data_IF_649551819653
#
_entry.id   IF_649551819653
#
_cell.length_a   1.000
_cell.length_b   1.000
_cell.length_c   1.000
_cell.angle_alpha   90.00
_cell.angle_beta   90.00
_cell.angle_gamma   90.00
#
_symmetry.space_group_name_H-M   'P 1'
#
loop_
_entity.id
_entity.type
_entity.pdbx_description
1 polymer ?
#
# COMPACT_ATOMS: atom_id res chain seq x y z
N UNK A 1 -13.76 -5.71 -36.02
CA UNK A 1 -12.54 -6.11 -35.97
C UNK A 1 -12.80 -6.05 -34.35
N UNK A 2 -12.69 -6.94 -33.42
CA UNK A 2 -12.66 -6.57 -31.62
C UNK A 2 -11.03 -6.22 -31.65
N UNK A 3 -11.35 -5.03 -30.98
CA UNK A 3 -9.90 -4.38 -30.68
C UNK A 3 -9.22 -5.04 -29.73
N UNK A 4 -8.07 -5.83 -29.85
CA UNK A 4 -6.99 -6.89 -28.83
C UNK A 4 -7.13 -5.69 -27.74
N UNK A 5 -7.27 -5.94 -26.71
CA UNK A 5 -7.14 -5.00 -25.06
C UNK A 5 -4.99 -4.64 -25.12
N UNK A 6 -5.04 -3.79 -25.06
CA UNK A 6 -3.51 -4.06 -24.85
C UNK A 6 -2.59 -2.91 -23.68
N UNK A 7 -2.56 -4.07 -22.86
CA UNK A 7 -1.90 -2.97 -21.36
C UNK A 7 -0.58 -3.43 -21.22
N UNK A 8 -0.43 -2.31 -20.76
CA UNK A 8 1.28 -1.91 -20.23
C UNK A 8 1.36 -2.31 -18.83
N UNK A 9 2.28 -3.42 -18.37
CA UNK A 9 2.88 -3.46 -16.88
C UNK A 9 4.24 -2.87 -16.99
N UNK A 10 3.79 -1.68 -16.23
CA UNK A 10 5.68 -1.12 -15.62
C UNK A 10 5.56 -1.96 -14.30
N UNK A 11 7.18 -1.88 -14.20
CA UNK A 11 8.13 -2.53 -13.47
C UNK A 11 9.32 -2.58 -13.44
N UNK A 12 10.05 -2.40 -12.39
CA UNK A 12 11.51 -2.51 -12.35
C UNK A 12 12.39 -3.80 -12.66
N UNK A 13 11.59 -4.75 -12.27
CA UNK A 13 12.23 -5.87 -11.94
C UNK A 13 10.81 -6.91 -11.73
N UNK A 14 10.92 -8.20 -12.77
CA UNK A 14 9.99 -9.60 -12.21
C UNK A 14 10.29 -10.31 -10.97
N UNK A 15 9.36 -9.73 -10.22
CA UNK A 15 9.30 -10.77 -8.96
C UNK A 15 8.10 -11.86 -9.63
N UNK A 16 8.52 -12.99 -8.82
CA UNK A 16 6.86 -13.99 -8.65
C UNK A 16 5.94 -13.67 -9.28
N UNK A 17 5.19 -12.41 -8.61
CA UNK A 17 4.34 -12.03 -8.67
C UNK A 17 3.75 -11.41 -9.78
N UNK A 18 4.57 -10.59 -10.95
CA UNK A 18 4.88 -10.20 -11.78
C UNK A 18 4.61 -11.49 -13.08
N UNK A 19 5.60 -12.21 -12.62
CA UNK A 19 5.22 -13.72 -13.49
C UNK A 19 4.15 -14.41 -13.40
N UNK A 20 3.13 -14.81 -12.38
CA UNK A 20 1.87 -14.75 -12.28
C UNK A 20 0.97 -14.22 -12.77
N UNK A 21 1.42 -12.64 -12.75
CA UNK A 21 0.13 -11.78 -13.21
C UNK A 21 0.33 -12.02 -14.90
N UNK A 22 1.30 -11.92 -15.33
CA UNK A 22 2.08 -12.32 -17.19
C UNK A 22 0.90 -13.48 -17.38
N UNK A 23 1.31 -14.61 -16.56
CA UNK A 23 0.59 -15.69 -16.82
C UNK A 23 -0.68 -16.00 -17.38
N UNK A 24 -1.22 -15.13 -16.24
CA UNK A 24 -2.38 -14.85 -16.28
C UNK A 24 -3.24 -13.74 -17.34
N UNK A 25 -2.69 -12.70 -17.90
CA UNK A 25 -2.81 -12.07 -19.10
C UNK A 25 -2.55 -12.75 -20.23
N UNK A 26 -1.40 -13.79 -20.47
CA UNK A 26 -1.49 -14.83 -21.46
C UNK A 26 -2.47 -15.33 -21.41
N UNK A 27 -3.23 -16.65 -20.55
CA UNK A 27 -4.70 -17.37 -20.19
C UNK A 27 -5.49 -16.36 -20.85
N UNK A 28 -5.57 -15.22 -20.38
CA UNK A 28 -7.15 -14.43 -20.90
C UNK A 28 -6.59 -13.71 -22.30
N UNK A 29 -5.59 -14.25 -22.95
CA UNK A 29 -5.28 -13.95 -24.66
C UNK A 29 -4.90 -12.33 -24.37
N UNK A 30 -4.72 -11.55 -23.74
CA UNK A 30 -4.65 -9.84 -23.55
C UNK A 30 -3.08 -9.67 -24.29
N UNK A 31 -3.52 -8.82 -24.77
CA UNK A 31 -2.45 -7.86 -25.51
C UNK A 31 -1.28 -7.37 -24.48
N UNK A 32 0.24 -7.95 -23.89
CA UNK A 32 1.08 -7.03 -23.09
C UNK A 32 2.09 -6.40 -23.02
N UNK A 33 2.39 -5.78 -23.00
CA UNK A 33 3.79 -4.88 -22.84
C UNK A 33 4.73 -4.67 -21.59
N UNK A 34 5.87 -5.29 -21.78
CA UNK A 34 7.13 -4.80 -20.16
C UNK A 34 7.75 -3.68 -20.33
N UNK A 35 6.93 -2.71 -19.84
CA UNK A 35 7.45 -1.48 -19.79
C UNK A 35 8.71 -1.17 -17.80
N UNK A 36 9.89 -1.28 -18.97
CA UNK A 36 10.62 -1.23 -17.32
C UNK A 36 11.17 0.19 -17.00
N UNK A 37 10.83 0.76 -15.78
CA UNK A 37 11.08 1.93 -15.70
C UNK A 37 12.24 2.42 -15.22
N UNK A 38 13.10 1.59 -15.30
CA UNK A 38 15.08 1.98 -15.35
C UNK A 38 14.85 2.30 -16.54
N UNK A 39 14.59 2.18 -17.81
CA UNK A 39 14.65 2.54 -19.58
C UNK A 39 13.65 3.41 -20.00
N UNK A 40 12.81 3.64 -19.22
CA UNK A 40 11.68 4.43 -19.72
C UNK A 40 11.87 6.02 -19.71
N UNK A 41 11.37 7.21 -20.01
CA UNK A 41 11.49 8.60 -20.05
C UNK A 41 10.10 8.92 -20.40
N UNK A 42 9.52 10.16 -20.47
CA UNK A 42 8.75 10.61 -20.63
C UNK A 42 8.49 12.11 -21.63
N UNK A 43 8.63 11.77 -22.63
CA UNK A 43 8.43 13.29 -23.38
C UNK A 43 7.05 13.84 -22.91
N UNK A 44 6.99 15.25 -22.22
CA UNK A 44 5.75 15.81 -21.59
C UNK A 44 4.91 16.49 -22.78
N UNK A 45 5.53 16.80 -23.88
CA UNK A 45 5.23 17.60 -25.08
C UNK A 45 4.73 16.33 -26.38
N UNK A 46 4.72 14.90 -25.71
CA UNK A 46 4.09 13.99 -26.82
C UNK A 46 4.03 12.71 -26.03
N UNK A 47 2.71 12.56 -25.45
CA UNK A 47 1.74 11.43 -24.95
C UNK A 47 1.99 10.36 -25.56
N UNK A 48 1.64 10.81 -27.10
CA UNK A 48 1.25 9.70 -28.56
C UNK A 48 1.11 8.31 -28.07
N UNK A 49 2.83 7.96 -27.91
CA UNK A 49 3.49 6.64 -27.49
C UNK A 49 3.02 5.84 -26.49
N UNK A 50 1.99 6.12 -25.70
CA UNK A 50 1.35 5.79 -24.56
C UNK A 50 -0.14 5.52 -24.61
N UNK A 51 -0.50 6.24 -25.80
CA UNK A 51 -2.09 6.11 -25.79
C UNK A 51 -2.65 4.77 -26.57
N UNK A 52 -1.25 4.18 -26.91
CA UNK A 52 -1.91 3.04 -27.38
C UNK A 52 -1.90 1.87 -26.18
N UNK A 53 -2.01 2.39 -25.16
CA UNK A 53 -2.50 1.19 -24.51
C UNK A 53 -4.02 1.44 -23.47
N UNK A 54 -4.67 0.63 -23.23
CA UNK A 54 -5.81 0.93 -23.04
C UNK A 54 -6.07 1.00 -21.03
N UNK A 55 -4.84 0.33 -20.93
CA UNK A 55 -4.37 0.50 -19.50
C UNK A 55 -2.98 0.36 -19.09
N UNK A 56 -2.53 0.65 -17.98
CA UNK A 56 -1.12 0.68 -17.44
C UNK A 56 -1.32 0.04 -15.99
N UNK A 57 -0.97 -1.38 -15.88
CA UNK A 57 -0.55 -1.96 -14.34
C UNK A 57 0.95 -1.27 -14.15
N UNK A 58 0.98 -0.96 -13.00
CA UNK A 58 1.85 -0.32 -11.98
C UNK A 58 2.21 -1.01 -10.95
N UNK A 59 3.70 -1.60 -10.89
CA UNK A 59 3.98 -2.82 -10.06
C UNK A 59 5.46 -2.40 -10.26
N UNK A 60 6.42 -0.79 -10.12
CA UNK A 60 7.37 -0.88 -9.53
C UNK A 60 7.76 -0.97 -8.37
N UNK A 61 9.06 -1.52 -8.14
CA UNK A 61 9.73 -1.24 -6.94
C UNK A 61 9.64 -0.20 -6.00
N UNK A 62 10.14 0.85 -7.09
CA UNK A 62 10.42 2.33 -6.70
C UNK A 62 9.55 2.96 -6.62
N UNK A 63 8.65 3.48 -5.05
CA UNK A 63 7.58 4.18 -4.85
C UNK A 63 7.93 5.76 -5.65
N UNK A 64 8.78 6.33 -5.77
CA UNK A 64 9.01 7.74 -6.06
C UNK A 64 8.82 7.31 -7.98
N UNK A 65 9.47 6.57 -8.37
CA UNK A 65 9.39 6.45 -9.94
C UNK A 65 8.03 6.09 -10.73
N UNK A 66 7.22 5.19 -9.10
CA UNK A 66 6.09 4.65 -9.72
C UNK A 66 4.86 5.82 -9.85
N UNK A 67 5.00 6.76 -8.86
CA UNK A 67 4.33 7.64 -8.37
C UNK A 67 4.13 8.86 -9.74
N UNK A 68 5.73 9.23 -9.81
CA UNK A 68 5.58 10.06 -11.06
C UNK A 68 5.87 10.09 -12.28
N UNK A 69 5.81 8.08 -12.69
CA UNK A 69 4.76 7.79 -13.96
C UNK A 69 3.60 7.91 -14.01
N UNK A 70 2.97 7.56 -12.55
CA UNK A 70 1.52 7.44 -12.25
C UNK A 70 0.92 8.92 -13.08
N UNK A 71 1.47 9.97 -11.84
CA UNK A 71 1.03 11.44 -12.46
C UNK A 71 1.07 11.80 -13.98
N UNK A 72 1.75 11.24 -14.54
CA UNK A 72 2.21 11.57 -15.90
C UNK A 72 1.29 11.22 -17.11
N UNK A 73 1.18 9.91 -16.88
CA UNK A 73 0.07 9.37 -17.40
C UNK A 73 -1.37 9.40 -17.25
N UNK A 74 -1.41 9.56 -15.71
CA UNK A 74 -2.84 9.91 -15.09
C UNK A 74 -3.34 11.70 -16.00
N UNK A 75 -2.28 12.89 -15.95
CA UNK A 75 -2.22 13.73 -16.43
C UNK A 75 -2.71 13.49 -18.08
N UNK A 76 -2.20 12.54 -18.55
CA UNK A 76 -2.55 12.36 -20.25
C UNK A 76 -3.83 11.78 -20.55
N UNK A 77 -4.78 11.58 -19.23
CA UNK A 77 -5.54 10.58 -19.35
C UNK A 77 -5.51 8.98 -19.76
N UNK A 78 -4.45 8.21 -19.25
CA UNK A 78 -4.19 7.14 -19.34
C UNK A 78 -4.84 6.42 -18.40
N UNK A 79 -5.56 5.48 -18.49
CA UNK A 79 -6.16 4.70 -17.09
C UNK A 79 -5.03 3.89 -16.68
N UNK A 80 -4.88 4.09 -15.42
CA UNK A 80 -3.82 3.05 -14.69
C UNK A 80 -3.97 2.71 -13.38
N UNK A 81 -4.05 0.95 -13.27
CA UNK A 81 -3.82 0.47 -11.86
C UNK A 81 -2.73 0.68 -11.13
N UNK A 82 -2.85 0.84 -9.71
CA UNK A 82 -4.10 2.14 -8.76
C UNK A 82 -3.35 3.58 -9.80
N UNK A 83 -4.08 4.37 -9.83
CA UNK A 83 -4.22 5.45 -9.92
C UNK A 83 -2.78 5.91 -8.94
N UNK A 84 -2.53 7.36 -9.77
CA UNK A 84 -1.81 8.38 -9.14
C UNK A 84 -2.63 9.17 -7.54
N UNK A 85 -3.88 9.07 -7.52
CA UNK A 85 -3.91 9.48 -6.26
C UNK A 85 -3.77 8.08 -5.45
N UNK A 86 -4.38 7.19 -5.46
CA UNK A 86 -4.47 6.09 -4.66
C UNK A 86 -2.99 5.97 -4.42
N UNK A 87 -1.63 5.90 -5.24
CA UNK A 87 -0.46 5.44 -4.97
C UNK A 87 0.31 6.57 -3.90
N UNK A 88 -0.39 7.88 -3.91
CA UNK A 88 0.06 9.23 -3.12
C UNK A 88 -0.73 9.00 -1.29
N UNK A 89 -1.99 8.95 -1.88
CA UNK A 89 -3.07 8.07 -0.10
C UNK A 89 -1.76 7.10 0.46
N UNK A 90 -1.81 5.78 -0.71
CA UNK A 90 -1.15 4.69 0.28
C UNK A 90 0.14 5.09 0.52
N UNK A 91 1.21 6.04 -0.35
CA UNK A 91 2.60 6.06 -0.03
C UNK A 91 3.14 6.90 1.01
N UNK A 92 1.97 7.36 1.60
CA UNK A 92 2.36 8.68 3.24
C UNK A 92 1.16 8.05 3.81
N UNK A 93 2.07 8.11 4.91
CA UNK A 93 1.34 7.11 6.29
C UNK A 93 0.36 8.55 6.95
N UNK A 94 0.49 9.77 7.07
CA UNK A 94 -0.44 10.47 7.25
C UNK A 94 -1.44 11.13 6.73
N UNK A 95 -1.49 10.63 5.22
CA UNK A 95 -2.65 11.05 3.98
C UNK A 95 -3.46 9.82 4.39
N UNK A 96 -2.89 8.57 4.43
CA UNK A 96 -3.57 6.90 4.98
C UNK A 96 -4.44 7.67 6.36
N UNK A 97 -3.83 7.97 7.19
CA UNK A 97 -4.78 8.17 8.26
C UNK A 97 -5.21 9.34 8.38
N UNK A 98 -5.51 10.08 7.53
CA UNK A 98 -6.15 11.26 7.70
C UNK A 98 -7.65 10.98 6.74
N UNK A 99 -7.25 9.97 5.41
CA UNK A 99 -8.40 9.26 4.85
C UNK A 99 -9.46 8.45 5.50
N UNK A 100 -8.31 7.35 6.61
CA UNK A 100 -9.07 6.67 7.09
C UNK A 100 -10.07 7.44 8.38
N UNK A 101 -9.56 8.10 9.03
CA UNK A 101 -10.47 8.94 9.70
C UNK A 101 -11.65 10.02 9.48
N UNK A 102 -11.56 10.33 7.88
CA UNK A 102 -12.85 10.57 7.59
C UNK A 102 -13.89 9.65 6.51
N UNK A 103 -13.26 8.63 6.62
CA UNK A 103 -14.18 7.91 6.03
C UNK A 103 -14.64 7.16 8.03
N UNK A 104 -14.34 7.49 8.71
CA UNK A 104 -14.58 6.75 10.11
C UNK A 104 -13.97 5.21 10.34
N UNK A 105 -12.68 4.73 9.60
CA UNK A 105 -12.13 3.50 9.63
C UNK A 105 -11.44 3.13 11.00
N UNK A 106 -11.62 2.29 11.73
CA UNK A 106 -11.09 1.96 12.95
C UNK A 106 -9.21 2.15 12.60
N UNK A 107 -8.37 2.66 13.48
CA UNK A 107 -6.86 2.81 13.70
C UNK A 107 -6.81 2.65 14.68
N UNK A 108 -4.94 3.03 14.66
CA UNK A 108 -4.36 3.38 16.32
C UNK A 108 -4.58 4.89 16.45
N UNK A 109 -4.50 5.30 17.40
CA UNK A 109 -4.25 6.98 17.72
C UNK A 109 -2.92 7.24 17.60
N UNK A 110 -3.10 7.85 16.19
CA UNK A 110 -1.77 8.91 15.49
C UNK A 110 -1.25 10.28 16.37
N UNK A 111 -0.86 10.84 16.72
CA UNK A 111 -0.23 12.45 17.11
C UNK A 111 1.11 12.65 16.14
N UNK A 112 0.91 13.61 15.10
CA UNK A 112 1.79 14.44 14.33
C UNK A 112 2.28 15.30 14.75
N UNK A 113 3.87 15.84 14.93
CA UNK A 113 4.51 17.03 15.43
C UNK A 113 5.34 17.28 14.35
N UNK A 114 5.96 18.57 14.38
CA UNK A 114 7.11 19.12 13.35
C UNK A 114 7.95 19.19 14.24
N UNK A 115 8.64 19.61 15.02
CA UNK A 115 9.73 19.75 16.50
C UNK A 115 9.70 18.84 17.35
N UNK A 116 11.15 18.12 17.68
CA UNK A 116 11.22 17.00 18.86
C UNK A 116 10.63 17.17 20.03
N UNK A 117 10.58 18.85 20.79
CA UNK A 117 9.60 19.18 21.74
C UNK A 117 8.80 18.78 21.47
N UNK A 118 7.84 19.49 20.75
CA UNK A 118 6.09 19.23 20.30
C UNK A 118 5.82 17.47 19.80
N UNK A 119 7.04 16.45 19.91
CA UNK A 119 6.75 14.96 19.51
C UNK A 119 7.10 14.81 20.79
N UNK A 120 8.46 15.56 21.28
CA UNK A 120 8.33 14.35 23.10
C UNK A 120 6.67 13.96 23.75
N UNK A 121 6.28 16.20 23.92
CA UNK A 121 4.71 16.39 24.31
C UNK A 121 3.48 15.28 23.66
N UNK A 122 3.61 15.19 22.56
CA UNK A 122 2.87 13.85 21.90
C UNK A 122 2.93 12.77 22.24
N UNK A 123 4.18 11.95 22.57
CA UNK A 123 4.53 10.77 22.84
C UNK A 123 4.01 10.77 24.48
N UNK A 124 4.67 11.98 25.76
CA UNK A 124 3.77 11.72 26.75
C UNK A 124 2.17 11.82 26.76
N UNK A 125 1.60 12.66 26.22
CA UNK A 125 -0.10 12.30 25.99
C UNK A 125 -0.08 10.75 25.65
N UNK A 126 -0.07 10.25 25.02
CA UNK A 126 -0.01 8.83 24.48
C UNK A 126 0.69 7.55 25.21
N UNK A 127 1.40 7.93 26.09
CA UNK A 127 2.01 7.17 27.36
C UNK A 127 2.63 6.05 26.53
N UNK A 128 3.92 5.71 26.90
CA UNK A 128 4.65 4.59 26.65
C UNK A 128 4.32 2.75 26.75
N UNK A 129 4.58 2.01 25.88
CA UNK A 129 5.51 2.42 24.49
C UNK A 129 4.64 3.49 23.56
N UNK A 130 5.24 3.46 22.45
CA UNK A 130 4.59 4.49 21.53
C UNK A 130 5.73 3.89 20.01
N UNK A 131 5.07 3.76 18.60
CA UNK A 131 6.20 3.60 17.74
C UNK A 131 6.50 5.02 17.01
N UNK A 132 7.48 5.13 16.66
CA UNK A 132 7.43 6.04 15.88
C UNK A 132 7.88 5.49 14.63
N UNK A 133 7.22 6.03 13.66
CA UNK A 133 7.58 5.92 12.16
C UNK A 133 8.12 7.26 10.90
N UNK A 134 8.48 6.77 9.95
CA UNK A 134 8.68 7.81 8.57
C UNK A 134 7.09 7.76 8.20
N UNK A 135 6.80 8.93 7.46
CA UNK A 135 5.92 9.67 7.41
C UNK A 135 5.57 8.61 5.72
N UNK A 136 6.51 8.95 4.95
CA UNK A 136 6.77 7.93 3.78
C UNK A 136 8.29 7.09 4.16
N UNK A 137 8.04 5.42 3.82
CA UNK A 137 8.93 4.46 4.00
C UNK A 137 7.61 3.16 4.09
N UNK A 138 8.86 2.18 3.58
CA UNK A 138 7.97 0.51 3.34
C UNK A 138 9.02 -0.40 4.32
N UNK A 139 8.80 -1.62 4.08
CA UNK A 139 8.77 -2.67 4.78
C UNK A 139 9.57 -2.82 6.11
N UNK A 140 8.96 -1.96 6.50
CA UNK A 140 9.15 -1.48 8.23
C UNK A 140 10.13 -1.73 8.60
N UNK A 141 11.11 -0.42 8.14
CA UNK A 141 12.41 0.37 8.31
C UNK A 141 12.28 1.71 8.75
N UNK A 142 12.99 1.95 9.54
CA UNK A 142 13.03 3.04 10.13
C UNK A 142 12.01 3.26 11.39
N UNK A 143 11.43 2.23 11.48
CA UNK A 143 10.33 2.08 12.95
C UNK A 143 11.18 2.11 14.03
N UNK A 144 10.74 3.05 15.35
CA UNK A 144 10.81 2.67 16.68
C UNK A 144 9.97 2.67 17.33
N UNK A 145 10.41 1.53 18.33
CA UNK A 145 9.67 1.33 19.51
C UNK A 145 10.30 1.79 20.63
N UNK A 146 9.12 2.86 21.32
CA UNK A 146 10.16 3.69 22.11
C UNK A 146 9.60 3.34 23.52
N UNK A 147 10.12 3.32 24.99
CA UNK A 147 9.30 2.16 25.83
C UNK A 147 9.61 3.45 27.11
N UNK A 148 10.45 4.27 26.91
CA UNK A 148 10.51 5.61 28.11
C UNK A 148 11.25 6.95 27.19
N UNK A 149 11.27 7.78 28.43
CA UNK A 149 11.06 8.97 27.89
C UNK A 149 13.04 9.52 27.57
N UNK A 150 13.81 8.12 28.09
CA UNK A 150 15.36 8.75 27.70
C UNK A 150 15.38 8.09 26.54
N UNK A 151 14.89 7.24 26.09
CA UNK A 151 14.97 6.51 24.74
C UNK A 151 13.78 7.25 23.68
N UNK A 152 13.04 8.17 24.17
CA UNK A 152 12.38 9.07 23.48
C UNK A 152 13.36 10.35 22.70
N UNK A 153 13.90 10.87 23.79
CA UNK A 153 14.82 12.12 23.88
C UNK A 153 16.21 11.60 22.47
N UNK A 154 16.45 10.49 23.04
CA UNK A 154 17.68 10.14 22.55
C UNK A 154 17.38 9.64 20.68
N UNK A 155 16.46 9.08 20.32
CA UNK A 155 15.38 8.87 18.70
C UNK A 155 15.27 10.38 18.40
N UNK A 156 14.34 11.16 19.03
CA UNK A 156 14.29 12.39 18.11
C UNK A 156 14.88 13.05 18.40
N UNK A 157 16.20 13.59 18.79
CA UNK A 157 17.38 14.28 18.75
C UNK A 157 17.96 13.10 17.46
N UNK A 158 18.38 12.29 17.60
CA UNK A 158 19.30 11.07 16.36
C UNK A 158 18.24 11.84 15.07
N UNK A 159 16.92 11.79 15.20
CA UNK A 159 16.12 12.30 14.23
C UNK A 159 16.59 13.34 13.84
N UNK A 160 16.35 14.27 14.59
CA UNK A 160 16.57 16.36 13.98
C UNK A 160 18.10 16.28 13.45
N UNK A 161 18.83 15.55 13.96
CA UNK A 161 20.48 16.12 13.79
C UNK A 161 20.90 15.36 12.36
N UNK A 162 20.50 13.95 12.37
CA UNK A 162 20.92 13.07 11.07
C UNK A 162 19.89 12.57 9.92
N UNK A 163 18.50 13.31 10.25
CA UNK A 163 17.37 13.14 9.13
C UNK A 163 17.27 14.57 8.01
N UNK A 164 17.45 13.71 6.93
CA UNK A 164 16.89 14.38 6.08
C UNK A 164 15.65 15.00 6.20
N UNK A 165 14.97 16.23 5.28
CA UNK A 165 13.55 17.35 5.10
C UNK A 165 12.53 16.33 5.73
N UNK A 166 12.61 15.12 4.77
CA UNK A 166 11.23 14.39 5.51
C UNK A 166 11.18 13.85 6.66
N UNK A 167 12.23 14.09 7.64
CA UNK A 167 12.29 13.49 9.17
C UNK A 167 11.88 14.63 9.87
N UNK A 168 11.75 15.23 9.49
CA UNK A 168 11.52 16.26 10.26
C UNK A 168 9.53 16.62 10.42
N UNK A 169 9.15 15.42 10.24
CA UNK A 169 7.82 15.07 10.14
C UNK A 169 7.44 13.78 11.37
N UNK A 170 7.24 14.10 12.35
CA UNK A 170 7.34 12.96 13.61
C UNK A 170 6.13 12.64 13.77
N UNK A 171 6.00 11.37 12.99
CA UNK A 171 4.35 10.40 13.08
C UNK A 171 4.48 9.41 14.29
N UNK A 172 3.83 9.83 15.20
CA UNK A 172 3.86 8.62 16.81
C UNK A 172 2.50 8.01 16.48
N UNK A 173 2.47 6.95 16.76
CA UNK A 173 1.60 6.02 16.68
C UNK A 173 1.43 5.15 18.11
N UNK A 174 0.29 4.83 18.89
CA UNK A 174 0.07 4.24 20.24
C UNK A 174 0.77 3.03 19.80
N UNK A 175 1.22 1.94 20.56
CA UNK A 175 2.13 0.95 20.31
C UNK A 175 0.50 0.06 21.22
N UNK A 176 0.33 -0.83 19.72
CA UNK A 176 -0.91 -2.34 20.37
C UNK A 176 0.17 -3.03 20.82
N UNK A 177 -0.24 -3.85 21.73
CA UNK A 177 0.03 -5.15 21.92
C UNK A 177 -0.74 -6.02 21.46
N UNK A 178 -0.17 -7.13 20.31
CA UNK A 178 -1.01 -7.43 19.78
C UNK A 178 -0.64 -9.03 19.92
N UNK A 179 -1.24 -10.06 19.52
CA UNK A 179 -1.44 -11.88 19.88
C UNK A 179 -0.03 -12.05 19.22
N UNK A 180 1.06 -11.88 19.10
CA UNK A 180 1.93 -11.84 18.14
C UNK A 180 1.90 -12.13 16.36
N UNK A 181 0.78 -11.51 16.14
CA UNK A 181 0.26 -11.73 14.34
C UNK A 181 0.04 -10.24 14.00
N UNK A 182 -0.12 -10.14 12.91
CA UNK A 182 -1.27 -9.32 12.39
C UNK A 182 -1.89 -9.46 11.18
N UNK A 183 -2.67 -8.84 10.70
CA UNK A 183 -3.68 -9.53 9.02
C UNK A 183 -3.16 -8.82 8.13
N UNK A 184 -2.83 -9.23 6.96
CA UNK A 184 -2.98 -8.70 6.02
C UNK A 184 -3.82 -9.26 4.79
N UNK A 185 -5.07 -8.28 4.27
CA UNK A 185 -5.84 -8.73 3.62
C UNK A 185 -5.81 -8.06 2.05
N UNK A 186 -6.27 -8.70 1.45
CA UNK A 186 -5.93 -8.28 0.11
C UNK A 186 -7.35 -7.84 -0.83
N UNK A 187 -7.54 -6.73 -1.34
CA UNK A 187 -8.89 -6.13 -1.33
C UNK A 187 -8.37 -5.60 -3.40
N UNK A 188 -9.20 -5.66 -3.73
CA UNK A 188 -9.24 -5.51 -5.48
C UNK A 188 -10.56 -5.37 -5.95
N UNK A 189 -10.86 -3.83 -6.01
CA UNK A 189 -12.11 -3.45 -6.40
C UNK A 189 -12.69 -3.24 -5.20
N UNK A 190 -13.92 -3.55 -4.70
CA UNK A 190 -14.59 -3.78 -3.60
C UNK A 190 -14.86 -4.97 -3.11
N UNK A 191 -13.74 -5.96 -3.20
CA UNK A 191 -13.88 -7.17 -2.49
C UNK A 191 -12.49 -7.44 -1.99
N UNK A 192 -12.86 -7.67 -1.04
CA UNK A 192 -11.78 -8.72 -0.06
C UNK A 192 -11.44 -9.92 -0.51
N UNK A 193 -10.33 -9.66 -0.91
CA UNK A 193 -10.16 -11.12 -2.00
C UNK A 193 -9.82 -12.38 -1.04
N UNK A 194 -8.81 -12.16 0.04
CA UNK A 194 -7.95 -13.35 0.70
C UNK A 194 -7.54 -12.42 1.66
N UNK A 195 -7.05 -13.07 2.82
CA UNK A 195 -6.65 -12.68 3.97
C UNK A 195 -5.31 -13.48 4.62
N UNK A 196 -4.07 -13.35 4.96
CA UNK A 196 -3.41 -14.49 5.83
C UNK A 196 -2.57 -13.73 7.49
N UNK A 197 -2.94 -14.23 8.16
CA UNK A 197 -1.95 -13.77 9.33
C UNK A 197 -0.68 -14.07 8.99
N UNK A 198 0.21 -12.82 9.55
CA UNK A 198 1.62 -12.93 9.80
C UNK A 198 2.04 -12.80 11.18
N UNK A 199 2.86 -14.29 11.43
CA UNK A 199 3.04 -14.48 12.67
C UNK A 199 4.42 -14.11 13.03
N UNK A 200 5.29 -13.69 13.99
CA UNK A 200 6.33 -13.33 14.60
C UNK A 200 6.61 -13.20 15.84
N UNK A 201 7.42 -13.52 16.12
CA UNK A 201 8.26 -13.69 17.65
C UNK A 201 8.22 -12.13 18.23
N UNK A 202 8.64 -11.46 17.24
CA UNK A 202 8.83 -10.29 17.10
C UNK A 202 7.55 -9.36 16.85
N UNK A 203 7.73 -7.87 17.65
CA UNK A 203 6.69 -7.04 17.58
C UNK A 203 6.25 -6.38 15.95
N UNK A 204 7.53 -6.50 15.18
CA UNK A 204 7.38 -6.16 13.73
C UNK A 204 7.30 -7.81 13.37
N UNK A 205 5.66 -7.89 12.74
CA UNK A 205 5.33 -8.80 12.21
C UNK A 205 5.28 -9.08 10.79
N UNK A 206 5.76 -7.97 9.71
CA UNK A 206 6.25 -8.41 8.15
C UNK A 206 7.20 -9.72 8.03
N UNK A 207 6.53 -10.49 6.95
CA UNK A 207 7.16 -11.31 6.21
C UNK A 207 8.52 -11.02 6.03
N UNK A 208 9.18 -10.00 5.36
CA UNK A 208 10.32 -9.79 4.83
C UNK A 208 11.65 -9.81 5.70
N UNK A 209 10.62 -9.92 7.31
CA UNK A 209 11.77 -10.12 8.92
C UNK A 209 11.20 -11.95 9.20
N UNK A 210 10.82 -12.24 8.53
CA UNK A 210 10.96 -14.01 8.68
C UNK A 210 9.60 -14.24 9.55
N UNK A 211 8.56 -13.06 9.03
CA UNK A 211 7.07 -13.73 9.47
C UNK A 211 6.53 -14.93 9.05
N UNK A 212 5.78 -15.53 9.43
CA UNK A 212 5.17 -16.82 8.46
C UNK A 212 3.44 -16.67 8.31
N UNK A 213 3.39 -16.92 7.04
CA UNK A 213 1.87 -16.76 7.27
C UNK A 213 1.19 -18.00 7.30
N UNK A 214 0.16 -17.73 8.15
CA UNK A 214 -0.94 -18.62 7.60
C UNK A 214 -2.23 -18.13 7.48
N UNK A 215 -3.65 -18.64 6.86
CA UNK A 215 -5.18 -18.43 6.27
C UNK A 215 -5.29 -17.97 6.99
N UNK A 216 -5.81 -16.42 6.84
CA UNK A 216 -6.84 -16.14 7.88
C UNK A 216 -8.23 -16.01 7.04
N UNK A 217 -9.38 -16.65 7.58
CA UNK A 217 -10.89 -16.61 7.24
C UNK A 217 -10.83 -14.65 7.10
N UNK A 218 -11.65 -14.77 5.88
CA UNK A 218 -12.20 -13.59 5.72
C UNK A 218 -13.84 -13.55 5.96
N UNK A 219 -13.80 -12.92 7.42
CA UNK A 219 -15.02 -12.77 8.29
C UNK A 219 -16.10 -11.56 7.63
N UNK A 220 -16.77 -11.32 7.26
CA UNK A 220 -18.23 -10.15 7.48
C UNK A 220 -17.39 -9.11 7.82
N UNK A 221 -17.13 -9.15 8.87
CA UNK A 221 -16.61 -7.84 9.63
C UNK A 221 -15.21 -7.78 8.87
N UNK A 222 -14.19 -8.66 8.89
CA UNK A 222 -12.82 -8.30 8.06
C UNK A 222 -12.95 -8.00 6.80
N UNK A 223 -13.85 -8.07 6.13
CA UNK A 223 -14.60 -7.72 4.92
C UNK A 223 -14.92 -6.37 4.85
N UNK A 224 -15.83 -6.13 5.81
CA UNK A 224 -16.27 -4.84 5.82
C UNK A 224 -15.44 -3.67 5.96
N UNK A 225 -14.57 -4.04 7.14
CA UNK A 225 -13.20 -2.65 7.39
C UNK A 225 -12.32 -2.66 6.02
N UNK A 226 -12.18 -3.69 5.85
CA UNK A 226 -11.42 -3.84 4.65
C UNK A 226 -11.44 -3.22 3.46
N UNK A 227 -12.92 -3.13 3.04
CA UNK A 227 -13.58 -2.43 2.05
C UNK A 227 -13.99 -1.25 2.23
N UNK A 228 -14.18 -0.76 3.20
CA UNK A 228 -14.30 0.66 3.94
C UNK A 228 -12.77 1.18 4.02
N UNK A 229 -11.97 1.00 4.18
CA UNK A 229 -10.05 1.00 4.46
C UNK A 229 -10.05 1.53 3.08
N UNK A 230 -10.48 0.67 1.72
CA UNK A 230 -9.91 0.58 0.75
C UNK A 230 -10.50 1.71 -0.21
N UNK A 231 -11.75 1.64 -0.21
CA UNK A 231 -12.55 3.37 -0.22
C UNK A 231 -11.90 4.59 0.02
N UNK A 232 -11.46 4.33 1.45
CA UNK A 232 -11.07 5.29 1.71
C UNK A 232 -9.61 6.07 1.20
N UNK A 233 -9.20 5.77 0.16
CA UNK A 233 -7.82 6.06 -0.24
C UNK A 233 -8.32 5.98 -1.92
N UNK A 234 -9.22 5.99 -2.18
CA UNK A 234 -9.97 5.61 -3.45
C UNK A 234 -9.97 4.17 -4.31
N UNK A 235 -9.72 2.94 -3.49
CA UNK A 235 -10.11 1.72 -4.47
C UNK A 235 -9.17 1.52 -5.16
N UNK A 236 -9.09 0.20 -6.23
CA UNK A 236 -8.10 -0.61 -6.78
C UNK A 236 -7.59 -1.83 -6.27
N UNK A 237 -6.29 -2.12 -6.27
CA UNK A 237 -5.36 -2.96 -6.04
C UNK A 237 -4.76 -2.94 -4.75
N UNK A 238 -4.92 -3.38 -3.74
CA UNK A 238 -4.40 -2.78 -2.60
C UNK A 238 -4.52 -4.37 -1.47
N UNK A 239 -3.46 -4.24 -0.36
CA UNK A 239 -3.01 -4.65 1.05
C UNK A 239 -3.51 -4.08 1.53
N UNK A 240 -4.20 -4.31 2.82
CA UNK A 240 -4.42 -3.35 3.88
C UNK A 240 -4.18 -4.50 4.99
N UNK A 241 -3.17 -3.58 6.09
CA UNK A 241 -2.18 -4.33 7.13
C UNK A 241 -3.15 -3.97 8.30
N UNK A 242 -3.99 -4.92 9.35
CA UNK A 242 -4.59 -4.76 10.34
C UNK A 242 -4.29 -5.42 11.54
N UNK A 243 -4.10 -4.79 12.75
CA UNK A 243 -3.69 -4.88 14.09
C UNK A 243 -5.04 -5.45 14.48
N UNK A 244 -4.93 -6.85 15.37
CA UNK A 244 -5.98 -7.05 16.55
C UNK A 244 -6.08 -6.79 17.44
N UNK A 245 -6.69 -5.40 18.06
CA UNK A 245 -6.46 -4.93 19.64
C UNK A 245 -7.77 -5.66 20.41
N UNK A 246 -7.36 -6.28 21.25
CA UNK A 246 -8.64 -7.12 21.92
C UNK A 246 -9.62 -6.04 22.86
N UNK A 247 -9.78 -4.90 22.82
CA UNK A 247 -11.08 -4.39 22.87
C UNK A 247 -11.46 -3.48 22.21
N UNK A 248 -10.77 -3.20 21.12
CA UNK A 248 -11.43 -2.27 20.10
C UNK A 248 -11.33 -2.66 18.80
N UNK A 249 -11.44 -4.51 18.56
CA UNK A 249 -11.21 -5.13 17.49
C UNK A 249 -10.14 -4.62 16.48
N UNK A 250 -10.65 -4.58 15.19
CA UNK A 250 -9.65 -4.61 14.24
C UNK A 250 -9.31 -3.27 13.98
N UNK A 251 -7.50 -2.83 13.45
CA UNK A 251 -7.40 -1.33 13.81
C UNK A 251 -6.92 -1.53 12.42
N UNK A 252 -6.90 -0.69 11.14
CA UNK A 252 -5.94 -0.57 10.50
C UNK A 252 -4.67 0.21 10.62
N UNK A 253 -3.68 -0.17 9.86
CA UNK A 253 -2.06 0.15 10.02
C UNK A 253 -1.92 0.71 9.23
N UNK A 254 -2.10 0.16 7.91
CA UNK A 254 -1.18 0.50 6.97
C UNK A 254 -2.03 -0.14 5.54
N UNK A 255 -1.99 0.82 4.43
CA UNK A 255 -2.66 0.32 3.30
C UNK A 255 -1.53 0.60 2.47
N UNK A 256 -1.08 -0.91 1.29
CA UNK A 256 0.02 -0.48 0.45
C UNK A 256 -0.80 -0.95 -1.01
N UNK A 257 -0.35 -0.43 -1.79
CA UNK A 257 -1.49 -0.06 -3.23
C UNK A 257 0.05 -0.90 -3.95
N UNK A 258 1.06 -0.89 -4.00
CA UNK A 258 1.66 -1.81 -5.07
C UNK A 258 1.72 -3.60 -3.36
N UNK A 259 0.81 -4.24 -3.71
CA UNK A 259 0.77 -5.53 -2.68
C UNK A 259 1.78 -6.60 -3.22
N UNK A 260 2.58 -7.17 -2.36
CA UNK A 260 3.56 -8.21 -2.36
C UNK A 260 2.14 -9.29 -1.93
N UNK A 261 2.17 -10.90 -2.76
CA UNK A 261 1.42 -11.83 -2.63
C UNK A 261 2.15 -13.43 -2.89
N UNK A 262 3.07 -12.86 -3.35
CA UNK A 262 4.29 -14.29 -2.91
C UNK A 262 4.13 -15.03 -2.16
N UNK A 263 3.70 -15.11 -0.62
CA UNK A 263 3.19 -16.24 -0.07
C UNK A 263 2.09 -16.44 0.20
N UNK A 264 0.94 -15.43 -0.20
CA UNK A 264 -0.22 -15.39 -0.04
C UNK A 264 -0.69 -16.63 -1.08
N UNK A 265 -0.55 -16.18 -2.07
CA UNK A 265 -1.31 -17.06 -3.41
C UNK A 265 -1.28 -18.57 -3.55
N UNK A 266 0.09 -19.68 -2.96
CA UNK A 266 0.48 -20.83 -2.88
C UNK A 266 0.02 -21.24 -1.24
N UNK A 267 -0.34 -19.93 -0.29
CA UNK A 267 -0.65 -20.67 1.12
C UNK A 267 -2.32 -20.67 0.72
N UNK A 268 -3.06 -19.84 0.51
CA UNK A 268 -4.38 -19.82 0.37
C UNK A 268 -5.16 -20.61 -1.20
N UNK A 269 -4.24 -20.53 -2.03
CA UNK A 269 -4.63 -21.47 -3.02
C UNK A 269 -5.80 -19.78 -4.06
N UNK A 270 -6.05 -19.13 -3.86
CA UNK A 270 -6.67 -18.19 -4.38
C UNK A 270 -5.77 -17.83 -5.79
N UNK A 271 -6.26 -17.44 -6.99
CA UNK A 271 -5.89 -16.88 -8.11
C UNK A 271 -5.55 -15.54 -8.41
N UNK A 272 -4.70 -14.75 -6.81
CA UNK A 272 -4.37 -13.78 -6.69
C UNK A 272 -3.88 -12.63 -7.83
N UNK A 273 -2.86 -12.73 -9.17
CA UNK A 273 -2.66 -12.79 -9.76
C UNK A 273 -3.44 -12.67 -11.43
N UNK A 274 -4.77 -13.91 -11.26
CA UNK A 274 -5.38 -13.80 -12.17
C UNK A 274 -6.72 -12.90 -11.67
N UNK A 275 -7.12 -12.83 -10.36
CA UNK A 275 -8.30 -11.74 -9.75
C UNK A 275 -7.67 -10.15 -10.08
N UNK A 276 -6.43 -9.76 -9.92
CA UNK A 276 -5.71 -8.34 -10.74
C UNK A 276 -5.68 -8.46 -11.83
N UNK A 277 -5.25 -9.27 -12.91
CA UNK A 277 -5.60 -9.19 -14.39
C UNK A 277 -7.17 -9.32 -14.58
N UNK A 278 -7.71 -10.12 -14.06
CA UNK A 278 -9.55 -9.56 -14.63
C UNK A 278 -10.15 -8.21 -14.23
N UNK A 279 -9.16 -7.56 -13.30
CA UNK A 279 -9.83 -6.03 -12.31
C UNK A 279 -9.12 -5.06 -13.62
N UNK A 280 -7.89 -5.52 -14.00
CA UNK A 280 -7.37 -4.02 -15.39
C UNK A 280 -7.60 -4.20 -16.38
N UNK A 281 -8.42 -5.64 -16.66
CA UNK A 281 -9.01 -5.74 -18.02
C UNK A 281 -10.07 -4.94 -18.06
N UNK A 282 -11.24 -4.67 -16.78
CA UNK A 282 -12.39 -4.37 -16.50
C UNK A 282 -12.15 -2.72 -16.36
N UNK A 283 -10.63 -2.40 -15.87
CA UNK A 283 -10.87 -0.70 -16.09
C UNK A 283 -10.54 -0.92 -17.69
N UNK A 284 -9.44 -1.37 -18.05
CA UNK A 284 -9.51 -0.93 -19.39
C UNK A 284 -10.33 -1.08 -20.46
N UNK A 285 -11.46 -2.09 -19.62
CA UNK A 285 -12.81 -1.52 -21.08
C UNK A 285 -14.09 -0.67 -20.05
N UNK A 286 -13.61 0.52 -19.67
CA UNK A 286 -14.32 1.16 -18.88
C UNK A 286 -15.13 1.02 -18.26
N UNK A 287 -15.45 -0.64 -17.67
CA UNK A 287 -15.99 -1.23 -16.95
C UNK A 287 -16.29 -0.71 -15.44
N UNK A 288 -14.92 -0.71 -14.83
CA UNK A 288 -14.31 -0.11 -13.57
C UNK A 288 -13.66 1.76 -13.75
N UNK A 289 -14.39 2.52 -13.04
CA UNK A 289 -14.02 3.82 -13.10
C UNK A 289 -13.19 4.23 -11.58
N UNK A 290 -11.54 3.98 -11.48
CA UNK A 290 -10.93 4.31 -10.15
C UNK A 290 -11.16 6.20 -10.20
N UNK A 291 -11.06 6.11 -8.88
CA UNK A 291 -11.22 7.52 -8.48
C UNK A 291 -9.98 8.23 -8.68
N UNK A 292 -9.93 9.84 -9.43
CA UNK A 292 -8.68 10.00 -9.91
C UNK A 292 -8.11 9.99 -11.36
N UNK A 293 -9.02 9.34 -12.00
CA UNK A 293 -8.46 8.60 -13.52
C UNK A 293 -9.21 9.80 -14.20
N UNK A 294 -9.83 10.76 -14.15
CA UNK A 294 -10.02 12.00 -15.05
C UNK A 294 -9.71 13.13 -13.95
N UNK A 295 -8.65 13.40 -14.49
CA UNK A 295 -8.30 15.32 -13.93
C UNK A 295 -8.50 16.04 -15.28
#
# INVERSE_FOLDING_TARGET
MHNRLRIGVLFSRVRVEEKWIIAAMERRGVDYERLDDRRLFFDLDNPDPWRQYDAILERSISYTSGLYALRILNSWGIPTVNTAAVAEACGDKLTTSTALERAGVPQPRNLIAFTPESALEAIEILGYPVVLKPVVGSWGRLLAKINDRDAAEAVLEHKATLGSVQHSVFYIQEFIEKPGRDIRAFVVGDQTITAIYRKSPHWITNTARGGEGEICPVTPQLEEICNKAARAVGGGVLAVDIIEHPERGFLVNEINHTMEFHTTQPLTGVDVGGIITDYVIDVARDKVTLEGSRI
#
